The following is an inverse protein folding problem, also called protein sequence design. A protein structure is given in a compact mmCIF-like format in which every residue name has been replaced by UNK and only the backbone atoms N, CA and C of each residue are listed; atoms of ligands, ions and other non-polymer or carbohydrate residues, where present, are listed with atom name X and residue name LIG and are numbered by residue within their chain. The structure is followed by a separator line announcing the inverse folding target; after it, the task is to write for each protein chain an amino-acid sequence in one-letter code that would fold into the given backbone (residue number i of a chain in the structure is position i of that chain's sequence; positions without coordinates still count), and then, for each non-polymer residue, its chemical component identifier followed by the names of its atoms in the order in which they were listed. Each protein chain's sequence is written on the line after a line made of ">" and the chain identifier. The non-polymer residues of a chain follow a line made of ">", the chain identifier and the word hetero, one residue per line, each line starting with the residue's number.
data_IF_608368053900
#
_entry.id   IF_608368053900
#
_cell.length_a   1.000
_cell.length_b   1.000
_cell.length_c   1.000
_cell.angle_alpha   90.00
_cell.angle_beta   90.00
_cell.angle_gamma   90.00
#
_symmetry.space_group_name_H-M   'P 1'
#
loop_
_entity.id
_entity.type
_entity.pdbx_description
1 polymer ?
#
# COMPACT_ATOMS: atom_id res chain seq x y z
N UNK A 1 -0.87 -14.78 5.22
CA UNK A 1 -1.18 -14.05 3.55
C UNK A 1 0.29 -14.92 2.93
N UNK A 2 1.26 -14.72 3.62
CA UNK A 2 2.73 -14.85 3.49
C UNK A 2 3.24 -16.02 2.52
N UNK A 3 2.24 -17.33 2.99
CA UNK A 3 2.36 -18.62 2.26
C UNK A 3 0.94 -19.27 1.12
N UNK A 4 0.86 -17.89 0.89
CA UNK A 4 -0.59 -18.35 -0.50
C UNK A 4 -0.10 -18.10 -1.84
N UNK A 5 -1.17 -19.08 -2.49
CA UNK A 5 -0.44 -19.14 -3.86
C UNK A 5 -1.58 -17.68 -4.62
N UNK A 6 -0.96 -17.62 -5.39
CA UNK A 6 -1.58 -16.02 -5.81
C UNK A 6 -3.15 -16.14 -6.58
N UNK A 7 -3.64 -17.08 -6.83
CA UNK A 7 -4.75 -17.73 -7.36
C UNK A 7 -5.93 -17.48 -6.17
N UNK A 8 -5.05 -17.97 -4.93
CA UNK A 8 -5.99 -18.05 -3.41
C UNK A 8 -6.51 -17.02 -2.60
N UNK A 9 -5.35 -15.96 -2.77
CA UNK A 9 -5.14 -14.66 -2.76
C UNK A 9 -6.31 -13.33 -3.29
N UNK A 10 -6.35 -13.84 -5.03
CA UNK A 10 -7.00 -13.09 -5.52
C UNK A 10 -8.46 -13.88 -5.21
N UNK A 11 -8.58 -15.14 -5.26
CA UNK A 11 -9.81 -15.68 -4.36
C UNK A 11 -10.52 -14.81 -3.63
N UNK A 12 -9.68 -14.58 -2.47
CA UNK A 12 -9.98 -13.71 -1.03
C UNK A 12 -10.47 -12.34 -0.95
N UNK A 13 -9.26 -11.77 -2.33
CA UNK A 13 -9.93 -10.89 -2.74
C UNK A 13 -11.29 -10.11 -3.54
N UNK A 14 -11.37 -11.01 -3.99
CA UNK A 14 -12.84 -11.20 -4.73
C UNK A 14 -14.46 -11.69 -3.76
N UNK A 15 -13.72 -11.90 -2.57
CA UNK A 15 -14.78 -12.24 -2.04
C UNK A 15 -15.55 -11.23 -0.81
N UNK A 16 -16.11 -11.62 0.07
CA UNK A 16 -16.70 -10.97 1.24
C UNK A 16 -15.63 -11.16 2.34
N UNK A 17 -14.76 -11.73 2.44
CA UNK A 17 -13.69 -11.73 3.13
C UNK A 17 -12.26 -11.07 2.52
N UNK A 18 -12.65 -10.18 1.66
CA UNK A 18 -11.72 -9.61 0.65
C UNK A 18 -10.67 -8.38 1.89
N UNK A 19 -9.22 -8.65 1.71
CA UNK A 19 -8.30 -8.20 2.67
C UNK A 19 -8.66 -6.66 2.08
N UNK A 20 -9.33 -6.20 1.44
CA UNK A 20 -9.72 -4.91 0.61
C UNK A 20 -8.25 -3.70 0.45
N UNK A 21 -8.46 -2.72 0.08
CA UNK A 21 -7.72 -1.92 -0.76
C UNK A 21 -6.26 -1.61 -0.33
N UNK A 22 -6.09 -1.50 1.16
CA UNK A 22 -4.89 -0.79 1.63
C UNK A 22 -4.21 -2.13 1.52
N UNK A 23 -4.11 -3.48 2.24
CA UNK A 23 -3.62 -4.70 1.85
C UNK A 23 -3.26 -4.91 0.06
N UNK A 24 -4.23 -4.55 -0.84
CA UNK A 24 -3.68 -4.41 -2.24
C UNK A 24 -2.65 -3.52 -2.45
N UNK A 25 -2.56 -1.90 -1.97
CA UNK A 25 -1.79 -1.00 -1.58
C UNK A 25 -0.23 -1.67 -1.02
N UNK A 26 -0.30 -2.30 -0.06
CA UNK A 26 0.88 -3.00 0.49
C UNK A 26 2.06 -3.85 -0.58
N UNK A 27 0.58 -4.85 -0.83
CA UNK A 27 1.67 -5.18 -1.83
C UNK A 27 2.04 -5.50 -3.48
N UNK A 28 1.21 -3.85 -3.69
CA UNK A 28 1.50 -3.03 -4.97
C UNK A 28 3.59 -2.30 -4.42
N UNK A 29 3.55 -2.02 -3.24
CA UNK A 29 4.98 -2.21 -2.45
C UNK A 29 5.85 -3.18 -2.68
N UNK A 30 5.19 -4.59 -2.12
CA UNK A 30 5.88 -5.58 -2.16
C UNK A 30 6.34 -5.73 -3.32
N UNK A 31 5.81 -6.01 -4.55
CA UNK A 31 6.07 -6.61 -5.93
C UNK A 31 6.99 -5.26 -6.19
N UNK A 32 6.94 -3.81 -6.03
CA UNK A 32 8.16 -3.36 -6.50
C UNK A 32 9.04 -3.55 -5.72
N UNK A 33 9.66 -3.59 -4.25
CA UNK A 33 10.31 -4.01 -3.71
C UNK A 33 11.24 -4.72 -4.38
N UNK A 34 10.59 -5.94 -4.58
CA UNK A 34 11.05 -7.57 -5.41
C UNK A 34 11.70 -7.27 -6.90
N UNK A 35 11.22 -6.11 -7.14
CA UNK A 35 11.40 -6.37 -8.85
C UNK A 35 12.73 -5.30 -8.56
N UNK A 36 12.76 -4.82 -7.54
CA UNK A 36 13.96 -3.67 -7.62
C UNK A 36 15.22 -4.60 -6.30
N UNK A 37 14.99 -6.50 -6.18
CA UNK A 37 15.65 -7.17 -5.85
C UNK A 37 16.02 -6.91 -3.87
N UNK A 38 15.03 -5.77 -3.80
CA UNK A 38 14.97 -4.97 -2.12
C UNK A 38 14.36 -6.18 -1.24
N UNK A 39 14.72 -7.31 -1.19
CA UNK A 39 14.20 -8.69 -0.37
C UNK A 39 13.63 -8.18 0.82
N UNK A 40 14.51 -7.28 2.24
CA UNK A 40 14.04 -6.81 3.46
C UNK A 40 13.04 -5.60 3.10
N UNK A 41 12.75 -5.08 2.37
CA UNK A 41 11.63 -4.00 1.79
C UNK A 41 10.49 -4.67 1.82
N UNK A 42 10.71 -5.69 0.68
CA UNK A 42 9.66 -6.68 0.20
C UNK A 42 8.82 -7.08 1.06
N UNK A 43 9.29 -7.78 2.44
CA UNK A 43 8.83 -8.98 2.98
C UNK A 43 8.42 -7.66 4.27
N UNK A 44 8.93 -6.46 4.58
CA UNK A 44 8.44 -5.71 5.53
C UNK A 44 7.19 -5.16 4.79
N UNK A 45 6.27 -4.86 3.54
CA UNK A 45 5.22 -4.55 2.81
C UNK A 45 4.23 -5.37 2.41
N UNK A 46 5.07 -7.37 2.61
CA UNK A 46 3.99 -7.62 2.99
C UNK A 46 3.89 -8.23 4.54
N UNK A 47 4.26 -7.87 5.39
CA UNK A 47 3.68 -7.78 6.74
C UNK A 47 2.45 -6.63 6.95
N UNK A 48 3.13 -5.35 6.21
CA UNK A 48 1.98 -4.22 5.78
C UNK A 48 0.74 -4.53 5.73
N UNK A 49 0.87 -5.35 4.38
CA UNK A 49 -0.62 -5.91 3.77
C UNK A 49 -1.42 -7.10 5.09
N UNK A 50 -0.75 -7.92 5.97
CA UNK A 50 -1.19 -8.68 7.17
C UNK A 50 -1.84 -7.50 8.22
N UNK A 51 -1.30 -6.58 8.11
CA UNK A 51 -1.67 -5.37 8.85
C UNK A 51 -3.18 -4.45 8.64
N UNK A 52 -2.72 -4.05 7.16
CA UNK A 52 -4.22 -3.63 6.59
C UNK A 52 -5.06 -4.03 6.71
N UNK A 53 -5.07 -5.87 6.26
CA UNK A 53 -5.76 -6.78 6.16
C UNK A 53 -6.55 -6.79 7.49
N UNK A 54 -5.69 -6.99 9.01
CA UNK A 54 -6.22 -6.96 10.10
C UNK A 54 -7.02 -5.97 10.21
N UNK A 55 -6.71 -4.13 9.87
CA UNK A 55 -7.25 -3.09 10.12
C UNK A 55 -8.60 -3.40 9.73
N UNK A 56 -8.71 -3.51 8.87
CA UNK A 56 -10.12 -3.48 7.31
C UNK A 56 -11.16 -4.47 8.19
N UNK A 57 -10.69 -5.47 8.84
CA UNK A 57 -11.56 -6.59 9.15
C UNK A 57 -12.24 -6.43 10.58
N UNK A 58 -10.95 -5.21 10.88
CA UNK A 58 -11.73 -5.02 12.63
C UNK A 58 -12.25 -3.51 12.75
N UNK A 59 -11.82 -2.90 11.14
CA UNK A 59 -13.35 -1.69 11.17
C UNK A 59 -15.04 -2.55 10.58
N UNK A 60 -14.73 -3.78 9.93
CA UNK A 60 -15.99 -3.86 9.60
C UNK A 60 -16.60 -4.85 10.63
N UNK A 61 -15.78 -5.01 11.50
CA UNK A 61 -16.63 -6.01 13.24
C UNK A 61 -16.79 -5.09 14.05
N UNK A 62 -16.91 -3.34 13.96
CA UNK A 62 -16.95 -2.57 14.40
C UNK A 62 -18.47 -1.53 14.06
N UNK A 63 -18.11 -1.65 12.65
CA UNK A 63 -19.42 -1.27 11.89
C UNK A 63 -20.70 -2.13 11.84
N UNK A 64 -20.88 -3.62 12.08
CA UNK A 64 -21.50 -4.70 12.73
C UNK A 64 -22.45 -4.55 14.17
N UNK A 65 -21.58 -3.80 14.68
CA UNK A 65 -22.29 -3.63 16.46
C UNK A 65 -23.64 -2.79 15.94
N UNK A 66 -24.55 -2.92 17.18
CA UNK A 66 -25.47 -1.69 17.50
C UNK A 66 -25.45 -1.06 17.26
N UNK A 67 -25.84 0.29 16.81
CA UNK A 67 -25.92 1.82 17.23
C UNK A 67 -25.93 2.01 18.79
N UNK A 68 -25.11 3.00 18.77
CA UNK A 68 -24.63 3.33 20.05
C UNK A 68 -23.41 3.59 20.51
N UNK A 69 -23.11 4.26 21.30
CA UNK A 69 -21.92 5.01 22.72
C UNK A 69 -20.51 3.56 22.19
N UNK A 70 -20.67 2.22 22.71
CA UNK A 70 -19.98 1.50 22.18
C UNK A 70 -19.60 1.28 20.59
N UNK A 71 -20.37 1.30 19.69
CA UNK A 71 -19.71 1.20 18.37
C UNK A 71 -19.08 2.44 17.68
N UNK A 72 -19.74 3.56 18.60
CA UNK A 72 -19.13 4.96 18.06
C UNK A 72 -17.79 4.71 18.28
N UNK A 73 -17.09 4.40 19.87
CA UNK A 73 -15.79 4.38 21.06
C UNK A 73 -15.03 3.29 20.10
N UNK A 74 -15.37 2.09 19.48
CA UNK A 74 -15.31 1.11 18.89
C UNK A 74 -14.99 1.53 17.44
N UNK A 75 -15.42 1.90 16.56
CA UNK A 75 -15.23 2.79 15.33
C UNK A 75 -14.20 3.45 15.89
N UNK A 76 -14.09 4.70 16.21
CA UNK A 76 -12.88 5.68 16.55
C UNK A 76 -11.89 4.64 16.56
N UNK A 77 -11.67 4.03 17.68
CA UNK A 77 -10.17 2.75 17.82
C UNK A 77 -10.12 2.39 16.30
N UNK A 78 -10.94 1.64 15.69
CA UNK A 78 -10.53 1.02 14.52
C UNK A 78 -9.85 2.07 13.28
N UNK A 79 -10.48 3.01 13.66
CA UNK A 79 -10.16 3.95 12.45
C UNK A 79 -8.24 4.64 12.63
N UNK A 80 -8.02 5.01 14.50
CA UNK A 80 -6.74 5.34 14.48
C UNK A 80 -5.85 4.26 14.17
N UNK A 81 -6.45 3.08 14.21
CA UNK A 81 -5.48 2.12 14.17
C UNK A 81 -5.22 1.59 12.42
N UNK A 82 -6.01 2.12 11.51
CA UNK A 82 -6.23 1.82 10.35
C UNK A 82 -5.16 2.89 9.60
N UNK A 83 -5.30 4.13 10.20
CA UNK A 83 -4.62 5.17 9.69
C UNK A 83 -2.56 4.66 9.76
N UNK A 84 -2.10 3.83 11.20
CA UNK A 84 -0.70 3.53 11.21
C UNK A 84 -0.43 3.16 10.05
N UNK A 85 -0.88 1.75 9.93
CA UNK A 85 -0.67 0.46 8.53
C UNK A 85 -0.34 1.70 7.03
N UNK A 86 -1.40 2.47 7.00
CA UNK A 86 -1.74 2.95 5.64
C UNK A 86 -0.20 4.15 5.85
N UNK A 87 0.18 4.77 6.48
CA UNK A 87 1.40 5.70 6.66
C UNK A 87 2.37 5.00 6.71
N UNK A 88 2.68 3.87 7.20
CA UNK A 88 3.75 2.99 6.92
C UNK A 88 4.12 2.81 5.19
N UNK A 89 2.44 2.35 4.54
CA UNK A 89 2.75 2.02 3.07
C UNK A 89 3.16 3.42 2.61
N UNK A 90 2.48 4.63 2.88
CA UNK A 90 3.25 5.08 2.10
C UNK A 90 4.54 5.77 1.97
N UNK A 91 5.38 5.27 3.50
CA UNK A 91 6.54 5.75 3.67
C UNK A 91 7.54 4.46 2.97
N UNK A 92 6.83 3.35 2.91
CA UNK A 92 7.39 2.01 2.02
C UNK A 92 7.47 2.48 0.81
N UNK A 93 6.48 3.12 0.25
CA UNK A 93 6.35 3.36 -1.23
C UNK A 93 7.01 4.61 -1.86
N UNK A 94 7.72 5.45 -0.41
CA UNK A 94 8.89 6.47 -0.78
C UNK A 94 10.12 5.72 -0.74
N UNK A 95 10.09 5.25 -0.28
CA UNK A 95 11.85 4.49 -0.09
C UNK A 95 11.42 2.90 -1.56
N UNK A 96 10.79 2.98 -2.02
CA UNK A 96 10.98 2.15 -3.34
C UNK A 96 11.54 3.02 -4.26
N UNK A 97 10.70 4.19 -4.50
CA UNK A 97 11.03 5.49 -5.57
C UNK A 97 12.45 6.00 -5.12
N UNK A 98 12.94 6.02 -3.69
CA UNK A 98 14.47 6.34 -3.32
C UNK A 98 15.41 4.95 -3.85
N UNK A 99 15.02 4.10 -3.89
CA UNK A 99 15.66 2.93 -4.66
C UNK A 99 15.41 3.05 -6.08
N UNK A 100 14.58 3.00 -6.64
CA UNK A 100 14.51 3.13 -8.01
C UNK A 100 15.18 4.34 -8.58
N UNK A 101 15.24 5.48 -8.17
CA UNK A 101 16.01 6.54 -8.62
C UNK A 101 17.43 6.72 -8.51
N UNK A 102 18.15 5.25 -7.89
CA UNK A 102 19.33 4.85 -8.11
C UNK A 102 19.77 3.68 -8.45
N UNK A 103 18.61 3.40 -9.55
CA UNK A 103 18.79 2.03 -10.34
C UNK A 103 19.89 2.71 -11.77
N UNK A 104 21.29 2.02 -11.94
CA UNK A 104 21.75 2.25 -12.62
C UNK A 104 20.89 2.04 -14.17
N UNK A 105 21.47 2.47 -15.64
CA UNK A 105 20.73 2.10 -16.91
C UNK A 105 20.16 0.66 -17.21
N UNK A 106 21.51 -0.17 -17.25
CA UNK A 106 21.22 -1.29 -17.31
C UNK A 106 21.09 -2.38 -16.28
N UNK A 107 20.81 -1.93 -15.39
CA UNK A 107 20.54 -3.04 -14.18
C UNK A 107 19.40 -3.27 -13.76
N UNK A 108 17.74 -2.77 -14.95
CA UNK A 108 16.52 -3.10 -14.39
C UNK A 108 16.07 -2.79 -16.03
N UNK A 109 15.29 -3.42 -16.70
CA UNK A 109 14.74 -3.03 -18.04
C UNK A 109 13.58 -2.21 -17.67
N UNK A 110 13.18 -1.09 -18.59
CA UNK A 110 12.45 0.25 -18.84
C UNK A 110 10.86 -0.06 -18.16
N UNK A 111 11.00 -1.41 -18.31
CA UNK A 111 9.49 -2.01 -18.12
C UNK A 111 8.95 -2.31 -16.80
N UNK A 112 10.32 -2.88 -16.24
CA UNK A 112 10.21 -3.11 -14.77
C UNK A 112 10.57 -2.01 -13.92
N UNK A 113 11.30 -1.14 -14.43
CA UNK A 113 11.35 0.35 -13.66
C UNK A 113 10.16 1.07 -13.56
N UNK A 114 9.06 1.25 -14.96
CA UNK A 114 7.99 1.43 -15.01
C UNK A 114 7.17 1.31 -14.44
N UNK A 115 7.33 -0.34 -14.14
CA UNK A 115 6.15 -0.93 -13.23
C UNK A 115 6.18 -0.79 -11.45
N UNK A 116 7.86 -0.81 -11.54
CA UNK A 116 7.89 0.12 -9.91
C UNK A 116 7.78 1.62 -9.73
N UNK A 117 7.70 2.17 -10.31
CA UNK A 117 7.33 3.85 -10.52
C UNK A 117 5.85 3.55 -10.34
N UNK A 118 4.97 2.89 -11.12
CA UNK A 118 3.52 2.97 -11.06
C UNK A 118 3.00 2.17 -9.95
N UNK A 119 3.71 1.08 -9.33
CA UNK A 119 2.97 0.33 -7.89
C UNK A 119 3.45 1.45 -7.03
N UNK A 120 4.32 1.86 -7.04
CA UNK A 120 4.68 2.78 -5.79
C UNK A 120 3.65 3.91 -5.67
N UNK A 121 3.27 4.52 -6.98
CA UNK A 121 2.14 5.64 -7.04
C UNK A 121 1.22 5.17 -6.76
N UNK A 122 0.39 3.95 -7.16
CA UNK A 122 -0.82 3.66 -6.62
C UNK A 122 -0.64 3.03 -4.98
N UNK A 123 0.35 2.54 -4.83
CA UNK A 123 -0.12 2.28 -3.05
C UNK A 123 -0.33 3.30 -2.79
N UNK A 124 0.81 4.54 -2.71
CA UNK A 124 0.65 6.00 -1.90
C UNK A 124 -0.21 6.62 -2.25
N UNK A 125 -1.27 6.61 -3.35
CA UNK A 125 -2.46 7.03 -3.51
C UNK A 125 -3.55 6.18 -2.74
N UNK A 126 -3.37 4.98 -2.65
CA UNK A 126 -4.80 4.16 -2.29
C UNK A 126 -4.51 4.25 -0.66
N UNK A 127 -3.25 4.29 -0.05
CA UNK A 127 -3.14 4.34 1.34
C UNK A 127 -3.12 5.66 2.10
N UNK A 128 -2.77 6.75 0.83
CA UNK A 128 -3.47 8.02 1.13
C UNK A 128 -4.72 8.71 1.66
N UNK A 129 -5.65 7.98 0.69
CA UNK A 129 -7.42 7.90 0.73
C UNK A 129 -7.58 7.11 2.08
N UNK A 130 -6.58 5.75 2.20
CA UNK A 130 -7.04 5.23 3.73
C UNK A 130 -6.93 6.15 4.56
N UNK A 131 -5.83 6.69 5.18
CA UNK A 131 -5.57 7.66 6.07
C UNK A 131 -6.80 9.49 6.19
N UNK A 132 -6.57 9.31 4.92
CA UNK A 132 -7.71 10.55 4.75
C UNK A 132 -9.03 10.60 5.24
N UNK A 133 -9.81 9.23 4.71
CA UNK A 133 -11.07 8.38 4.65
C UNK A 133 -11.24 8.40 6.53
N UNK A 134 -9.89 8.28 7.26
CA UNK A 134 -10.09 7.48 8.74
C UNK A 134 -9.86 9.03 9.81
N UNK A 135 -8.82 9.26 9.29
CA UNK A 135 -8.43 10.95 10.31
C UNK A 135 -8.66 11.85 9.62
N UNK A 136 -9.35 12.09 8.57
CA UNK A 136 -9.82 13.55 8.21
C UNK A 136 -8.86 14.50 7.35
N UNK A 137 -7.73 13.85 7.30
CA UNK A 137 -6.61 14.75 6.92
C UNK A 137 -5.47 14.16 5.75
N UNK A 138 -5.24 15.37 4.70
CA UNK A 138 -4.34 14.39 3.52
C UNK A 138 -2.93 14.06 4.40
N UNK A 139 -2.33 12.67 3.66
CA UNK A 139 -1.06 12.77 3.94
C UNK A 139 -0.29 13.81 3.02
N UNK A 140 0.69 14.63 3.74
CA UNK A 140 1.52 15.91 2.50
C UNK A 140 2.85 15.05 2.28
N UNK A 141 2.66 13.88 2.05
CA UNK A 141 3.72 13.14 0.80
C UNK A 141 3.00 12.74 -0.15
N UNK A 142 1.87 12.14 -0.46
CA UNK A 142 1.36 11.27 -1.05
C UNK A 142 1.05 12.14 -2.73
N UNK A 143 0.98 13.99 -2.58
CA UNK A 143 0.96 14.29 -3.92
C UNK A 143 2.65 14.54 -3.98
N UNK A 144 4.17 14.80 -3.41
CA UNK A 144 5.21 14.61 -3.86
C UNK A 144 5.76 12.94 -4.86
N UNK A 145 5.31 11.69 -3.89
CA UNK A 145 5.50 10.78 -4.53
C UNK A 145 4.69 10.56 -5.86
N UNK A 146 3.24 11.18 -6.22
CA UNK A 146 2.65 10.97 -7.54
C UNK A 146 3.95 11.68 -8.31
N UNK A 147 4.28 12.56 -8.06
CA UNK A 147 5.29 13.73 -9.01
C UNK A 147 6.72 12.85 -9.09
N UNK A 148 7.16 12.47 -8.59
CA UNK A 148 8.20 11.95 -8.38
C UNK A 148 7.90 10.23 -9.18
N UNK A 149 6.83 9.31 -8.78
CA UNK A 149 6.44 8.42 -10.10
C UNK A 149 6.41 8.83 -11.96
N UNK A 150 5.76 9.81 -11.86
CA UNK A 150 5.41 10.11 -12.86
C UNK A 150 7.03 10.85 -13.45
N UNK A 151 7.44 11.39 -13.08
CA UNK A 151 9.20 12.01 -13.35
C UNK A 151 9.73 10.42 -13.79
N UNK A 152 10.24 9.69 -13.02
CA UNK A 152 10.60 7.99 -13.56
C UNK A 152 9.57 7.51 -14.32
N UNK A 153 8.58 7.28 -14.83
CA UNK A 153 8.31 6.84 -15.79
C UNK A 153 7.87 7.63 -17.17
N UNK A 154 8.08 8.94 -16.91
CA UNK A 154 8.43 9.61 -18.28
C UNK A 154 10.34 9.46 -18.66
N UNK A 155 11.24 9.35 -17.81
CA UNK A 155 12.56 8.97 -18.13
C UNK A 155 12.95 7.54 -18.61
N UNK A 156 12.39 6.36 -18.75
CA UNK A 156 12.27 5.52 -19.44
C UNK A 156 11.67 5.26 -20.48
N UNK A 157 10.67 6.59 -20.60
CA UNK A 157 10.11 6.53 -22.50
C UNK A 157 11.16 7.25 -23.33
N UNK A 158 12.22 7.64 -22.38
CA UNK A 158 12.76 8.81 -23.45
C UNK A 158 14.35 8.69 -23.68
N UNK A 159 14.99 7.41 -22.19
CA UNK A 159 16.02 6.72 -22.98
C UNK A 159 16.05 5.94 -23.52
#
# INVERSE_FOLDING_TARGET
>A
MRDQIMSDYLKTLASEASPGGGATAALQVAQAAALLSAETLSMHALRLAEKEAHAFRTLNRAHRLPPGETRDRALADARRRACEPAAEVITAAAAVLDLAERVPPDALSATDLAAVAEAARAAATTAGVSVEVHSGTADPRVAGLRDRATRLTASVVTG
#
